data_IF_758774680080
#
_entry.id   IF_758774680080
#
_cell.length_a   1.000
_cell.length_b   1.000
_cell.length_c   1.000
_cell.angle_alpha   90.00
_cell.angle_beta   90.00
_cell.angle_gamma   90.00
#
_symmetry.space_group_name_H-M   'P 1'
#
loop_
_entity.id
_entity.type
_entity.pdbx_description
1 polymer ?
#
# COMPACT_ATOMS: atom_id res chain seq x y z
N UNK A 1 54.68 -7.41 -26.49
CA UNK A 1 54.75 -7.24 -24.52
C UNK A 1 54.08 -5.89 -24.11
N UNK A 2 54.56 -4.83 -24.30
CA UNK A 2 53.92 -3.55 -23.56
C UNK A 2 52.44 -3.10 -23.77
N UNK A 3 52.06 -3.68 -25.02
CA UNK A 3 50.87 -3.58 -25.28
C UNK A 3 49.70 -4.23 -24.28
N UNK A 4 50.20 -5.07 -24.16
CA UNK A 4 49.02 -6.22 -23.25
C UNK A 4 48.94 -5.96 -22.09
N UNK A 5 50.13 -5.74 -21.58
CA UNK A 5 50.03 -5.05 -20.23
C UNK A 5 49.49 -3.75 -20.03
N UNK A 6 49.79 -2.58 -21.10
CA UNK A 6 48.52 -1.27 -20.86
C UNK A 6 47.11 -1.67 -20.79
N UNK A 7 46.67 -2.82 -21.90
CA UNK A 7 45.70 -2.88 -21.38
C UNK A 7 45.07 -3.72 -20.55
N UNK A 8 46.07 -4.40 -19.58
CA UNK A 8 45.76 -5.05 -18.47
C UNK A 8 45.77 -4.67 -17.69
N UNK A 9 46.92 -3.55 -17.17
CA UNK A 9 46.91 -2.29 -16.16
C UNK A 9 45.22 -1.56 -16.55
N UNK A 10 44.72 -1.15 -17.77
CA UNK A 10 43.67 -0.21 -18.11
C UNK A 10 42.15 -1.01 -17.53
N UNK A 11 42.01 -1.80 -17.71
CA UNK A 11 41.22 -2.93 -17.21
C UNK A 11 40.64 -3.17 -15.77
N UNK A 12 42.39 -3.34 -14.90
CA UNK A 12 42.75 -3.65 -13.92
C UNK A 12 42.17 -2.35 -12.95
N UNK A 13 42.43 -1.02 -13.63
CA UNK A 13 42.55 0.52 -13.61
C UNK A 13 40.58 0.44 -13.40
N UNK A 14 40.29 0.06 -14.61
CA UNK A 14 38.61 0.43 -14.84
C UNK A 14 37.80 -0.53 -13.52
N UNK A 15 37.63 -1.59 -13.57
CA UNK A 15 37.46 -2.22 -12.30
C UNK A 15 37.30 -2.07 -11.20
N UNK A 16 38.75 -1.37 -10.71
CA UNK A 16 38.61 -1.01 -9.37
C UNK A 16 38.08 0.63 -9.46
N UNK A 17 37.83 1.51 -10.06
CA UNK A 17 36.63 2.35 -9.93
C UNK A 17 36.12 2.56 -9.06
N UNK A 18 35.49 3.31 -7.79
CA UNK A 18 34.39 2.75 -7.04
C UNK A 18 33.22 3.62 -7.78
N UNK A 19 32.41 2.38 -7.59
CA UNK A 19 30.57 2.10 -8.01
C UNK A 19 30.17 3.29 -7.28
N UNK A 20 29.75 4.57 -7.78
CA UNK A 20 28.87 5.28 -6.84
C UNK A 20 28.11 5.01 -5.90
N UNK A 21 28.06 4.73 -4.85
CA UNK A 21 27.17 4.11 -3.77
C UNK A 21 26.04 5.07 -3.66
N UNK A 22 25.89 6.08 -4.04
CA UNK A 22 24.92 7.24 -3.67
C UNK A 22 23.99 6.62 -5.02
N UNK A 23 23.12 5.76 -4.43
CA UNK A 23 21.99 5.42 -5.34
C UNK A 23 21.10 6.42 -5.61
N UNK A 24 20.40 7.20 -6.28
CA UNK A 24 20.02 8.80 -6.86
C UNK A 24 18.21 8.33 -5.69
N UNK A 25 18.08 6.78 -6.23
CA UNK A 25 16.65 6.79 -5.93
C UNK A 25 16.70 6.20 -4.49
N UNK A 26 17.99 6.04 -3.51
CA UNK A 26 17.63 5.74 -2.42
C UNK A 26 17.54 6.96 -1.36
N UNK A 27 17.33 8.44 -1.54
CA UNK A 27 17.45 9.56 -1.09
C UNK A 27 15.31 9.33 -0.62
N UNK A 28 14.91 8.61 -1.39
CA UNK A 28 13.35 8.79 -1.56
C UNK A 28 12.72 7.03 -0.96
N UNK A 29 13.74 6.52 -0.59
CA UNK A 29 13.18 5.44 -0.14
C UNK A 29 12.28 5.87 1.20
N UNK A 30 10.72 5.26 1.06
CA UNK A 30 10.27 5.37 2.44
C UNK A 30 10.87 4.16 3.31
N UNK A 31 11.27 4.27 4.40
CA UNK A 31 11.63 2.99 5.10
C UNK A 31 10.69 2.66 5.76
N UNK A 32 9.31 2.95 6.13
CA UNK A 32 8.45 2.78 7.00
C UNK A 32 7.31 3.09 6.50
N UNK A 33 6.67 2.36 5.39
CA UNK A 33 5.44 2.79 4.34
C UNK A 33 4.28 2.16 4.94
N UNK A 34 3.28 2.79 4.91
CA UNK A 34 2.07 2.28 5.77
C UNK A 34 1.31 1.07 4.96
N UNK A 35 1.91 0.83 3.58
CA UNK A 35 1.68 -0.33 3.28
C UNK A 35 2.91 -0.86 2.16
N UNK A 36 2.65 -2.18 2.41
CA UNK A 36 3.86 -2.63 1.38
C UNK A 36 3.26 -2.55 -0.03
N UNK A 37 5.21 -2.57 -0.51
CA UNK A 37 4.81 -1.75 -2.11
C UNK A 37 4.65 -2.77 -2.66
N UNK A 38 3.50 -2.33 -3.75
CA UNK A 38 2.50 -2.87 -4.80
C UNK A 38 1.62 -3.43 -3.98
N UNK A 39 0.24 -2.58 -3.30
CA UNK A 39 -0.29 -2.93 -2.95
C UNK A 39 -1.85 -2.46 -3.85
N UNK A 40 -2.74 -2.92 -4.05
CA UNK A 40 -4.26 -2.52 -4.42
C UNK A 40 -5.58 -2.09 -4.17
N UNK A 41 -5.48 -1.13 -4.27
CA UNK A 41 -7.07 -0.99 -2.98
C UNK A 41 -8.33 -0.39 -4.29
N UNK A 42 -9.69 -0.84 -3.62
CA UNK A 42 -10.70 -0.49 -4.22
C UNK A 42 -11.37 0.44 -3.70
N UNK A 43 -12.49 1.80 -3.95
CA UNK A 43 -13.42 1.96 -3.19
C UNK A 43 -14.63 1.25 -3.46
N UNK A 44 -14.72 0.97 -2.31
CA UNK A 44 -16.16 0.62 -1.70
C UNK A 44 -17.31 1.19 -1.70
N UNK A 45 -18.65 1.12 -1.42
CA UNK A 45 -19.88 1.98 -0.92
C UNK A 45 -20.82 0.89 0.14
N UNK A 46 -20.15 0.69 1.41
CA UNK A 46 -20.95 -0.17 1.70
C UNK A 46 -21.18 0.40 3.17
N UNK A 47 -20.93 1.89 3.56
CA UNK A 47 -21.65 2.81 4.50
C UNK A 47 -23.61 2.12 4.55
N UNK A 48 -24.26 2.50 3.14
CA UNK A 48 -25.78 2.37 3.43
C UNK A 48 -26.33 1.12 3.15
N UNK A 49 -25.47 0.19 2.67
CA UNK A 49 -25.42 -0.90 2.31
C UNK A 49 -26.23 -2.10 3.66
N UNK A 50 -27.48 -2.31 3.64
CA UNK A 50 -28.18 -2.96 5.09
C UNK A 50 -27.88 -4.54 4.63
N UNK A 51 -27.16 -5.54 4.61
CA UNK A 51 -26.88 -6.25 3.77
C UNK A 51 -26.47 -6.97 3.29
N UNK A 52 -25.95 -6.21 1.95
CA UNK A 52 -24.74 -7.42 1.21
C UNK A 52 -23.05 -7.02 1.03
N UNK A 53 -22.97 -5.95 1.91
CA UNK A 53 -21.44 -5.43 2.47
C UNK A 53 -20.52 -6.36 2.60
N UNK A 54 -21.00 -7.50 3.49
CA UNK A 54 -20.57 -9.24 3.08
C UNK A 54 -19.79 -9.41 1.98
N UNK A 55 -20.90 -9.59 0.96
CA UNK A 55 -21.17 -10.28 -0.59
C UNK A 55 -19.97 -9.61 -1.35
N UNK A 56 -19.94 -7.85 -1.16
CA UNK A 56 -19.76 -7.01 -1.81
C UNK A 56 -18.16 -7.16 -1.41
N UNK A 57 -17.78 -7.60 -0.15
CA UNK A 57 -16.43 -7.49 0.48
C UNK A 57 -15.57 -8.76 -0.55
N UNK A 58 -16.73 -10.23 -0.43
CA UNK A 58 -16.05 -11.33 -0.88
C UNK A 58 -15.62 -11.02 -2.73
N UNK A 59 -16.02 -10.10 -2.98
CA UNK A 59 -15.79 -9.80 -4.73
C UNK A 59 -14.83 -8.74 -4.60
N UNK A 60 -14.66 -8.07 -3.90
CA UNK A 60 -13.03 -7.14 -4.07
C UNK A 60 -11.84 -8.52 -3.45
N UNK A 61 -12.06 -9.38 -2.81
CA UNK A 61 -11.53 -10.53 -2.53
C UNK A 61 -10.89 -11.39 -3.68
N UNK A 62 -12.20 -11.13 -4.28
CA UNK A 62 -11.79 -12.61 -5.59
C UNK A 62 -11.88 -11.71 -7.06
N UNK A 63 -11.64 -10.67 -6.45
CA UNK A 63 -10.26 -9.35 -7.63
C UNK A 63 -9.03 -8.98 -7.51
N UNK A 64 -8.84 -10.03 -6.34
CA UNK A 64 -7.48 -9.78 -5.36
C UNK A 64 -6.98 -7.91 -5.18
N UNK A 65 -7.92 -7.43 -4.98
CA UNK A 65 -7.89 -6.24 -3.97
C UNK A 65 -7.65 -6.38 -2.79
N UNK A 66 -6.60 -5.89 -2.08
CA UNK A 66 -5.95 -6.33 -0.60
C UNK A 66 -6.78 -5.08 -0.01
N UNK A 67 -6.93 -3.74 0.02
CA UNK A 67 -7.28 -2.86 0.52
C UNK A 67 -8.57 -1.91 0.46
N UNK A 68 -9.36 -1.33 1.14
CA UNK A 68 -10.58 -0.97 0.85
C UNK A 68 -10.69 0.60 1.68
N UNK A 69 -10.82 1.56 0.00
CA UNK A 69 -11.12 2.99 0.68
C UNK A 69 -12.71 3.13 0.82
N UNK A 70 -13.41 3.33 2.19
CA UNK A 70 -14.83 3.52 2.54
C UNK A 70 -14.94 4.99 2.91
N UNK A 71 -16.01 5.71 2.88
CA UNK A 71 -16.79 6.66 3.42
C UNK A 71 -17.55 7.02 4.53
N UNK A 72 -17.22 6.95 5.29
CA UNK A 72 -18.22 7.75 6.38
C UNK A 72 -19.31 8.72 5.96
N UNK A 73 -20.54 8.91 6.62
CA UNK A 73 -21.30 10.10 6.64
C UNK A 73 -21.34 10.68 7.83
N UNK A 74 -21.01 12.10 7.55
CA UNK A 74 -20.63 12.23 9.23
C UNK A 74 -22.00 12.27 9.46
N UNK A 75 -22.43 13.22 9.30
CA UNK A 75 -24.08 13.37 9.55
C UNK A 75 -25.17 11.94 9.88
N UNK A 76 -24.87 10.79 9.80
CA UNK A 76 -25.15 9.35 10.29
C UNK A 76 -23.86 8.97 11.38
N UNK A 77 -23.03 9.67 12.09
CA UNK A 77 -21.91 9.30 12.98
C UNK A 77 -22.44 10.17 13.84
N UNK A 78 -22.60 11.51 13.63
CA UNK A 78 -22.85 12.31 14.93
C UNK A 78 -23.83 13.62 14.41
N UNK A 79 -25.13 12.57 14.60
CA UNK A 79 -26.92 12.94 13.87
C UNK A 79 -27.29 14.45 14.94
N UNK A 80 -26.57 14.85 16.08
CA UNK A 80 -26.30 15.77 16.84
C UNK A 80 -24.91 16.30 17.42
N UNK A 81 -24.81 17.15 17.80
CA UNK A 81 -23.71 17.69 18.39
C UNK A 81 -23.49 17.36 19.97
N UNK A 82 -22.61 16.46 19.81
CA UNK A 82 -21.64 15.29 21.02
C UNK A 82 -22.71 14.14 20.69
N UNK A 83 -23.32 13.33 20.16
CA UNK A 83 -23.74 12.21 19.87
C UNK A 83 -23.18 11.76 19.14
N UNK A 84 -21.84 10.44 19.21
CA UNK A 84 -21.60 9.86 17.95
C UNK A 84 -21.90 8.50 18.16
N UNK A 85 -22.10 8.00 17.03
CA UNK A 85 -22.87 6.67 16.55
C UNK A 85 -21.97 5.93 15.96
N UNK A 86 -20.82 4.88 16.13
CA UNK A 86 -20.11 4.15 15.57
C UNK A 86 -20.37 2.58 15.32
N UNK A 87 -21.33 1.85 15.60
CA UNK A 87 -21.74 0.74 15.49
C UNK A 87 -22.00 0.38 14.17
N UNK A 88 -22.60 1.27 12.57
CA UNK A 88 -22.00 0.37 11.48
C UNK A 88 -21.02 0.81 10.97
N UNK A 89 -19.97 1.81 11.43
CA UNK A 89 -18.27 1.68 10.97
C UNK A 89 -17.63 0.72 11.82
N UNK A 90 -18.11 0.33 12.54
CA UNK A 90 -17.92 -1.31 13.36
C UNK A 90 -17.76 -2.26 12.84
N UNK A 91 -19.28 -2.63 12.25
CA UNK A 91 -19.86 -3.57 11.83
C UNK A 91 -19.15 -3.68 10.66
N UNK A 92 -18.77 -2.67 9.66
CA UNK A 92 -18.46 -2.49 8.38
C UNK A 92 -16.97 -3.50 8.64
N UNK A 93 -15.80 -2.61 9.68
CA UNK A 93 -14.60 -2.73 10.22
C UNK A 93 -14.55 -4.33 10.14
N UNK A 94 -15.41 -4.90 10.96
CA UNK A 94 -15.41 -6.36 11.37
C UNK A 94 -15.52 -7.25 10.25
N UNK A 95 -16.25 -6.92 9.25
CA UNK A 95 -16.88 -7.60 8.24
C UNK A 95 -15.00 -7.64 7.20
N UNK A 96 -14.82 -6.01 7.07
CA UNK A 96 -13.20 -5.94 6.13
C UNK A 96 -12.25 -6.92 6.82
N UNK A 97 -11.98 -6.91 8.31
CA UNK A 97 -11.19 -7.30 8.91
C UNK A 97 -10.88 -9.27 9.42
N UNK A 98 -12.76 -9.73 9.13
CA UNK A 98 -12.85 -11.41 9.05
C UNK A 98 -12.65 -11.24 7.72
N UNK A 99 -12.17 -11.01 6.72
CA UNK A 99 -12.25 -11.32 5.13
C UNK A 99 -10.10 -11.17 5.04
N UNK A 100 -9.35 -10.57 5.89
CA UNK A 100 -7.73 -10.13 5.48
C UNK A 100 -7.77 -8.99 4.79
N UNK A 101 -9.19 -8.16 4.84
CA UNK A 101 -8.85 -6.80 4.22
C UNK A 101 -8.57 -5.89 4.88
N UNK A 102 -7.74 -4.99 4.21
CA UNK A 102 -7.33 -3.90 4.90
C UNK A 102 -8.27 -2.53 4.56
#
# INVERSE_FOLDING_TARGET
MLRAAVWIAFCAAALSVPRSSADALMRYHVSDPPFSSITYGIQAFLWWDHGFAGRDLDWVRLMVFSHVKQTFAWEDIEPFDGHFIFNRADAILDEVERRGLR
#
